data_IF_574537266148
#
_entry.id   IF_574537266148
#
_cell.length_a   1.000
_cell.length_b   1.000
_cell.length_c   1.000
_cell.angle_alpha   90.00
_cell.angle_beta   90.00
_cell.angle_gamma   90.00
#
_symmetry.space_group_name_H-M   'P 1'
#
loop_
_entity.id
_entity.type
_entity.pdbx_description
1 polymer ?
#
# COMPACT_ATOMS: atom_id res chain seq x y z
N UNK A 1 -9.16 -6.92 2.88
CA UNK A 1 -9.55 -5.79 1.81
C UNK A 1 -9.09 -5.22 1.14
N UNK A 2 -9.40 -4.79 0.09
CA UNK A 2 -8.86 -3.88 -1.04
C UNK A 2 -9.05 -2.33 -0.74
N UNK A 3 -8.04 -1.35 -0.23
CA UNK A 3 -8.09 -0.35 0.36
C UNK A 3 -7.85 0.99 -1.31
N UNK A 4 -6.63 0.36 -1.60
CA UNK A 4 -6.19 1.79 -2.73
C UNK A 4 -6.08 0.71 -3.75
N UNK A 5 -6.63 1.45 -5.00
CA UNK A 5 -6.57 1.23 -6.28
C UNK A 5 -6.26 2.46 -7.44
N UNK A 6 -5.14 2.32 -7.99
CA UNK A 6 -5.12 3.12 -8.89
C UNK A 6 -4.22 2.80 -10.28
N UNK A 7 -4.55 3.20 -11.37
CA UNK A 7 -4.45 2.70 -12.41
C UNK A 7 -3.29 4.43 -13.28
N UNK A 8 -2.25 3.84 -14.06
CA UNK A 8 -1.75 4.75 -14.66
C UNK A 8 -0.91 4.47 -16.16
N UNK A 9 -0.98 4.90 -17.14
CA UNK A 9 -0.74 4.30 -18.56
C UNK A 9 0.79 4.87 -18.25
N UNK A 10 1.41 4.38 -18.75
CA UNK A 10 3.32 3.83 -18.57
C UNK A 10 3.75 3.44 -19.95
N UNK A 11 5.18 4.24 -20.58
CA UNK A 11 5.95 3.73 -21.53
C UNK A 11 7.18 3.00 -20.52
N UNK A 12 7.43 1.86 -21.79
CA UNK A 12 8.33 1.26 -21.43
C UNK A 12 8.19 -0.10 -20.11
N UNK A 13 7.03 -0.83 -19.98
CA UNK A 13 6.87 -1.43 -19.06
C UNK A 13 7.76 -2.47 -18.29
N UNK A 14 9.06 -2.65 -19.18
CA UNK A 14 9.79 -3.60 -18.48
C UNK A 14 10.90 -3.29 -17.84
N UNK A 15 11.00 -1.25 -18.25
CA UNK A 15 12.17 -0.91 -17.50
C UNK A 15 11.60 -0.21 -15.92
N UNK A 16 9.71 -0.18 -16.31
CA UNK A 16 9.19 0.32 -14.95
C UNK A 16 9.51 -0.63 -13.94
N UNK A 17 9.07 -1.95 -14.44
CA UNK A 17 9.30 -3.01 -13.48
C UNK A 17 10.28 -3.25 -12.45
N UNK A 18 11.42 -2.80 -13.66
CA UNK A 18 12.80 -2.74 -12.48
C UNK A 18 13.20 -1.69 -11.61
N UNK A 19 12.45 -0.76 -11.82
CA UNK A 19 12.47 1.02 -11.01
C UNK A 19 10.94 0.63 -10.09
N UNK A 20 10.20 -0.05 -9.94
CA UNK A 20 9.36 -0.48 -8.85
C UNK A 20 10.06 -1.64 -8.30
N UNK A 21 11.07 -2.82 -8.27
CA UNK A 21 11.43 -3.89 -7.75
C UNK A 21 12.15 -2.99 -7.19
N UNK A 22 13.13 -2.11 -7.53
CA UNK A 22 14.51 -1.53 -7.13
C UNK A 22 14.19 -0.82 -5.79
N UNK A 23 13.02 0.37 -6.38
CA UNK A 23 12.27 1.20 -5.08
C UNK A 23 11.95 -0.17 -3.91
N UNK A 24 10.98 -0.75 -4.06
CA UNK A 24 10.46 -1.65 -3.73
C UNK A 24 11.30 -2.29 -1.96
N UNK A 25 12.69 -2.60 -2.85
CA UNK A 25 13.84 -3.24 -2.02
C UNK A 25 14.50 -2.37 -0.97
N UNK A 26 14.33 -1.02 -1.63
CA UNK A 26 14.94 -0.09 -1.04
C UNK A 26 14.33 0.37 0.01
N UNK A 27 13.13 0.45 0.01
CA UNK A 27 12.43 0.86 1.07
C UNK A 27 12.24 -0.29 2.21
N UNK A 28 12.31 -1.51 2.27
CA UNK A 28 12.56 -2.72 2.90
C UNK A 28 11.08 -2.86 2.73
N UNK A 29 10.37 -3.03 1.70
CA UNK A 29 9.59 -4.43 1.55
C UNK A 29 10.30 -5.87 0.54
N UNK A 30 9.29 -6.86 0.76
CA UNK A 30 10.13 -8.05 0.55
C UNK A 30 9.01 -8.76 -0.90
N UNK A 31 9.66 -8.70 -2.15
CA UNK A 31 9.11 -9.34 -3.31
C UNK A 31 8.82 -10.85 -3.15
N UNK A 32 7.15 -11.32 -3.15
CA UNK A 32 6.59 -12.38 -3.12
C UNK A 32 6.49 -12.99 -4.44
N UNK A 33 6.61 -12.38 -5.37
CA UNK A 33 6.05 -12.87 -6.94
C UNK A 33 6.59 -11.80 -8.07
N UNK A 34 7.40 -11.88 -8.63
CA UNK A 34 7.95 -11.58 -9.53
C UNK A 34 7.17 -12.12 -11.42
N UNK A 35 6.41 -11.39 -12.36
CA UNK A 35 5.96 -12.44 -13.18
C UNK A 35 5.78 -11.02 -14.03
N UNK A 36 6.08 -11.66 -15.45
CA UNK A 36 5.37 -10.58 -16.90
C UNK A 36 4.54 -9.53 -16.77
N UNK A 37 3.67 -10.17 -16.07
CA UNK A 37 2.23 -9.44 -15.85
C UNK A 37 2.22 -8.72 -14.47
N UNK A 38 2.88 -9.18 -13.20
CA UNK A 38 2.93 -8.63 -11.92
C UNK A 38 3.69 -8.76 -11.17
N UNK A 39 3.79 -7.91 -10.48
CA UNK A 39 4.95 -7.45 -8.94
C UNK A 39 4.26 -7.50 -7.80
N UNK A 40 4.06 -9.43 -6.41
CA UNK A 40 3.06 -9.18 -5.58
C UNK A 40 4.64 -8.69 -4.63
N UNK A 41 4.25 -7.87 -3.41
CA UNK A 41 5.15 -7.20 -2.75
C UNK A 41 4.42 -7.41 -1.09
N UNK A 42 5.19 -7.46 0.06
CA UNK A 42 4.99 -7.30 1.28
C UNK A 42 5.86 -7.03 2.11
N UNK A 43 5.84 -6.42 3.41
CA UNK A 43 6.14 -6.22 4.42
C UNK A 43 6.58 -7.35 4.72
N UNK A 44 7.79 -8.26 5.30
CA UNK A 44 7.99 -9.49 6.10
C UNK A 44 7.96 -9.03 7.65
N UNK A 45 7.92 -7.98 8.04
CA UNK A 45 7.70 -7.78 9.57
C UNK A 45 6.06 -8.00 9.59
N UNK A 46 5.73 -9.17 10.45
CA UNK A 46 4.63 -9.28 10.80
C UNK A 46 4.05 -8.48 11.84
N UNK A 47 4.94 -7.29 11.98
CA UNK A 47 4.13 -6.60 13.17
C UNK A 47 4.04 -4.88 12.67
N UNK A 48 2.72 -4.78 12.81
CA UNK A 48 2.62 -3.10 13.00
C UNK A 48 3.34 -3.04 14.02
N UNK A 49 4.91 -2.77 14.22
CA UNK A 49 5.61 -2.68 15.22
C UNK A 49 5.64 -0.66 15.58
N UNK A 50 4.97 -1.08 16.86
CA UNK A 50 4.34 0.37 17.65
C UNK A 50 5.83 0.98 17.86
N UNK A 51 7.20 0.35 17.28
CA UNK A 51 8.90 1.05 17.20
C UNK A 51 8.99 1.98 16.27
N UNK A 52 8.27 1.95 15.61
CA UNK A 52 9.11 3.58 14.43
C UNK A 52 8.09 4.53 13.97
N UNK A 53 7.62 5.28 15.06
CA UNK A 53 7.16 6.91 14.50
C UNK A 53 8.10 7.55 13.13
N UNK A 54 9.20 6.67 13.05
CA UNK A 54 10.10 7.72 11.79
C UNK A 54 9.77 6.86 10.75
N UNK A 55 9.53 5.46 10.36
CA UNK A 55 9.31 4.39 8.99
C UNK A 55 8.41 5.06 8.74
N UNK A 56 7.78 5.81 8.38
CA UNK A 56 6.84 6.58 7.41
C UNK A 56 6.09 5.60 6.17
N UNK A 57 7.19 4.14 5.81
CA UNK A 57 6.81 3.49 4.38
C UNK A 57 6.53 1.90 5.48
N UNK A 58 6.28 1.53 6.84
CA UNK A 58 6.40 0.17 6.91
C UNK A 58 4.50 -0.13 7.23
N UNK A 59 3.60 0.05 6.49
CA UNK A 59 2.15 -0.03 6.86
C UNK A 59 1.49 -0.77 5.41
N UNK A 60 1.70 -1.13 4.86
CA UNK A 60 1.44 -1.57 3.70
C UNK A 60 1.48 -3.51 4.00
N UNK A 61 0.79 -4.15 4.02
CA UNK A 61 0.52 -5.33 4.57
C UNK A 61 1.05 -6.44 3.66
N UNK A 62 0.13 -6.24 2.24
CA UNK A 62 0.45 -6.75 1.24
C UNK A 62 0.03 -5.22 -0.05
N UNK A 63 1.22 -5.79 -1.23
CA UNK A 63 0.46 -4.60 -2.40
C UNK A 63 0.93 -5.42 -3.82
N UNK A 64 0.76 -5.24 -4.51
CA UNK A 64 0.98 -5.29 -6.05
C UNK A 64 0.41 -4.52 -7.07
N UNK A 65 1.43 -4.56 -8.07
CA UNK A 65 1.37 -4.14 -9.19
C UNK A 65 1.15 -4.75 -10.48
N UNK A 66 0.37 -4.79 -11.28
CA UNK A 66 -0.18 -5.07 -12.56
C UNK A 66 0.26 -4.24 -13.61
N UNK A 67 0.58 -4.98 -14.41
CA UNK A 67 0.47 -4.40 -16.01
C UNK A 67 -0.25 -5.32 -16.79
N UNK A 68 -0.80 -4.44 -17.62
CA UNK A 68 -2.17 -4.70 -18.16
C UNK A 68 -1.84 -3.73 -19.67
N UNK A 69 -1.87 -4.87 -20.86
CA UNK A 69 -1.95 -4.43 -22.28
C UNK A 69 -2.68 -4.11 -22.24
N UNK A 70 -3.09 -2.86 -23.22
CA UNK A 70 -4.20 -1.84 -23.86
C UNK A 70 -3.56 -1.24 -24.98
N UNK A 71 -5.00 -1.19 -25.73
CA UNK A 71 -4.96 -0.62 -27.28
C UNK A 71 -3.83 0.63 -27.60
N UNK A 72 -3.92 1.27 -26.34
CA UNK A 72 -3.47 3.11 -25.94
C UNK A 72 -2.08 2.49 -25.12
N UNK A 73 -1.25 1.49 -25.01
CA UNK A 73 -0.18 1.48 -24.63
C UNK A 73 -0.19 0.44 -23.41
N UNK A 74 0.90 0.66 -22.58
CA UNK A 74 0.87 -0.43 -20.60
C UNK A 74 0.15 0.19 -19.58
N UNK A 75 -0.75 -0.49 -19.37
CA UNK A 75 -1.69 0.22 -18.05
C UNK A 75 -0.64 -0.44 -16.81
N UNK A 76 -0.06 0.55 -16.00
CA UNK A 76 0.86 -0.26 -14.72
C UNK A 76 -0.82 0.72 -13.50
N UNK A 77 -1.52 -1.05 -13.02
CA UNK A 77 -2.52 -0.30 -11.72
C UNK A 77 -1.91 -1.07 -10.58
N UNK A 78 -1.73 -0.56 -9.51
CA UNK A 78 -1.23 -0.05 -8.15
C UNK A 78 -2.54 -0.79 -7.06
N UNK A 79 -2.38 -2.03 -6.83
CA UNK A 79 -3.58 -2.62 -5.77
C UNK A 79 -2.81 -2.50 -4.68
N UNK A 80 -3.30 -1.98 -3.01
CA UNK A 80 -3.25 -2.06 -1.89
C UNK A 80 -4.08 -2.98 -1.22
N UNK A 81 -3.63 -4.08 -0.63
CA UNK A 81 -4.08 -4.82 0.86
C UNK A 81 -3.99 -4.72 1.98
N UNK A 82 -4.63 -4.53 3.22
CA UNK A 82 -4.97 -4.40 4.43
C UNK A 82 -5.86 -5.15 5.08
N UNK A 83 -4.99 -5.73 6.12
CA UNK A 83 -6.14 -6.76 7.08
C UNK A 83 -6.77 -5.83 8.36
N UNK A 84 -7.66 -5.70 8.32
CA UNK A 84 -8.46 -4.84 9.57
C UNK A 84 -9.39 -6.28 10.52
N UNK A 85 -8.94 -7.48 10.19
CA UNK A 85 -9.76 -8.46 10.50
C UNK A 85 -9.87 -8.40 11.98
N UNK A 86 -9.06 -7.89 12.93
CA UNK A 86 -8.72 -8.28 14.56
C UNK A 86 -9.59 -7.30 14.87
N UNK A 87 -9.43 -6.10 14.12
CA UNK A 87 -9.98 -4.72 14.52
C UNK A 87 -11.35 -4.48 14.46
N UNK A 88 -11.90 -5.20 13.30
CA UNK A 88 -13.47 -5.25 13.06
C UNK A 88 -13.91 -6.03 14.43
N UNK A 89 -13.44 -6.98 14.15
CA UNK A 89 -14.28 -7.98 15.18
C UNK A 89 -14.28 -7.39 16.74
N UNK A 90 -13.02 -6.71 17.05
CA UNK A 90 -13.25 -5.79 18.40
C UNK A 90 -13.74 -4.95 18.39
N UNK A 91 -14.20 -4.17 17.32
CA UNK A 91 -15.40 -3.43 16.94
C UNK A 91 -16.85 -3.92 17.35
N UNK A 92 -16.99 -4.78 16.73
CA UNK A 92 -17.86 -6.01 16.66
C UNK A 92 -18.66 -6.26 17.75
N UNK A 93 -17.57 -6.85 18.69
CA UNK A 93 -17.66 -7.41 20.02
C UNK A 93 -17.83 -6.21 21.12
N UNK A 94 -17.75 -5.30 20.89
CA UNK A 94 -17.65 -3.81 21.73
C UNK A 94 -18.77 -2.91 21.56
N UNK A 95 -18.80 -2.61 20.28
CA UNK A 95 -20.73 -2.70 20.30
C UNK A 95 -21.80 -3.95 20.98
N UNK A 96 -21.43 -5.04 20.15
CA UNK A 96 -22.11 -6.24 21.46
C UNK A 96 -22.57 -5.64 22.89
N UNK A 97 -21.12 -5.51 23.60
CA UNK A 97 -21.39 -5.88 24.77
C UNK A 97 -21.48 -4.13 25.08
N UNK A 98 -21.28 -3.00 24.49
CA UNK A 98 -22.02 -1.73 25.00
C UNK A 98 -23.02 -1.66 24.82
N UNK A 99 -23.88 -2.26 24.01
CA UNK A 99 -25.18 -2.82 24.58
C UNK A 99 -25.97 -3.37 25.78
N UNK A 100 -25.05 -4.37 26.08
CA UNK A 100 -25.61 -5.03 27.62
C UNK A 100 -25.04 -4.71 28.52
N UNK A 101 -23.70 -3.84 28.54
CA UNK A 101 -22.89 -4.21 30.06
C UNK A 101 -22.61 -2.29 29.96
N UNK A 102 -22.05 -0.78 29.43
CA UNK A 102 -22.19 0.08 29.84
C UNK A 102 -21.82 1.00 28.56
N UNK A 103 -22.03 2.43 28.77
CA UNK A 103 -22.18 3.31 28.02
C UNK A 103 -20.13 3.31 28.14
N UNK A 104 -19.30 3.19 28.32
CA UNK A 104 -17.89 3.32 28.58
C UNK A 104 -17.03 2.10 27.16
N UNK A 105 -18.05 1.38 27.40
CA UNK A 105 -17.85 0.39 26.11
C UNK A 105 -17.82 1.37 24.81
N UNK A 106 -18.81 2.04 24.79
CA UNK A 106 -19.21 2.65 23.58
C UNK A 106 -17.93 3.91 23.04
N UNK A 107 -17.60 4.27 24.39
CA UNK A 107 -16.23 4.87 24.06
C UNK A 107 -15.07 4.44 23.61
N UNK A 108 -15.00 3.05 24.20
CA UNK A 108 -13.85 2.12 23.84
C UNK A 108 -13.88 1.94 21.78
N UNK A 109 -15.39 1.69 21.47
CA UNK A 109 -15.75 1.36 20.23
C UNK A 109 -15.29 2.07 19.40
N UNK A 110 -15.28 4.02 20.15
CA UNK A 110 -15.60 5.12 18.93
C UNK A 110 -14.04 5.19 18.98
N UNK A 111 -13.08 4.67 19.94
CA UNK A 111 -11.81 5.13 19.58
C UNK A 111 -10.92 4.11 19.19
N UNK A 112 -11.75 2.56 18.93
CA UNK A 112 -11.06 1.72 17.93
C UNK A 112 -11.23 1.91 16.35
N UNK A 113 -12.81 2.98 16.78
CA UNK A 113 -13.04 3.09 15.04
C UNK A 113 -11.88 4.17 14.81
N UNK A 114 -11.77 5.14 15.42
CA UNK A 114 -10.53 6.20 15.08
C UNK A 114 -9.06 5.40 14.96
N UNK A 115 -8.91 4.90 15.50
CA UNK A 115 -7.00 4.03 15.15
C UNK A 115 -7.47 3.34 13.73
N UNK A 116 -8.74 2.48 13.21
CA UNK A 116 -8.71 1.77 12.25
C UNK A 116 -8.83 3.31 11.34
N UNK A 117 -9.31 3.95 11.11
CA UNK A 117 -9.48 5.23 10.33
C UNK A 117 -7.60 5.77 10.02
N UNK A 118 -7.21 6.10 11.30
CA UNK A 118 -5.78 6.50 11.06
C UNK A 118 -4.95 5.21 10.24
N UNK A 119 -5.38 4.38 10.45
CA UNK A 119 -4.29 3.24 9.90
C UNK A 119 -4.72 3.16 8.26
N UNK A 120 -5.86 3.52 7.56
CA UNK A 120 -6.17 3.54 6.71
C UNK A 120 -5.85 4.84 5.77
N UNK A 121 -6.42 6.07 6.88
CA UNK A 121 -5.36 7.04 6.05
C UNK A 121 -3.84 7.33 6.01
N UNK A 122 -3.05 6.69 7.12
CA UNK A 122 -1.79 6.32 6.07
C UNK A 122 -1.19 5.50 5.44
N UNK A 123 -1.95 4.32 5.05
CA UNK A 123 -1.33 3.24 4.28
C UNK A 123 -2.54 3.96 2.80
N UNK A 124 -3.17 5.09 2.67
CA UNK A 124 -3.13 6.26 1.57
C UNK A 124 -2.57 6.58 1.30
N UNK A 125 -1.76 7.64 2.03
CA UNK A 125 -0.65 8.57 2.14
C UNK A 125 0.61 7.91 1.53
N UNK A 126 0.83 6.45 2.03
CA UNK A 126 2.24 5.89 1.80
C UNK A 126 1.92 5.18 0.21
N UNK A 127 0.76 4.81 -0.20
CA UNK A 127 0.48 4.34 -1.44
C UNK A 127 0.21 5.55 -2.93
N UNK A 128 -0.15 6.44 -2.32
CA UNK A 128 0.51 7.78 -3.00
C UNK A 128 1.58 8.11 -3.38
N UNK A 129 2.42 8.09 -1.90
CA UNK A 129 3.78 8.52 -2.19
C UNK A 129 4.82 7.32 -2.99
N UNK A 130 4.23 5.80 -2.96
CA UNK A 130 5.15 4.75 -3.72
C UNK A 130 4.82 5.39 -5.06
N UNK A 131 3.14 5.50 -5.37
CA UNK A 131 3.26 5.97 -6.60
C UNK A 131 3.88 7.02 -7.30
N UNK A 132 3.86 8.18 -6.58
CA UNK A 132 4.59 9.45 -7.02
C UNK A 132 5.70 9.31 -7.24
N UNK A 133 6.90 8.62 -6.22
CA UNK A 133 7.86 7.98 -6.46
C UNK A 133 8.44 7.01 -7.49
N UNK A 134 7.49 6.16 -8.34
CA UNK A 134 7.52 5.06 -9.03
C UNK A 134 7.22 6.34 -10.64
N UNK A 135 6.42 6.61 -10.43
CA UNK A 135 6.21 7.68 -11.86
C UNK A 135 6.86 9.04 -11.64
N UNK A 136 7.51 9.96 -11.32
CA UNK A 136 8.60 10.63 -11.06
C UNK A 136 10.31 10.33 -11.24
N UNK A 137 10.42 9.00 -11.78
CA UNK A 137 11.46 8.63 -12.07
C UNK A 137 11.12 8.25 -13.60
N UNK A 138 10.06 8.87 -14.50
CA UNK A 138 9.96 8.88 -15.73
C UNK A 138 10.44 10.66 -16.33
N UNK A 139 10.36 11.61 -15.76
CA UNK A 139 11.02 12.42 -15.99
C UNK A 139 12.97 12.76 -16.20
N UNK A 140 13.51 12.01 -15.05
CA UNK A 140 14.91 11.93 -14.96
C UNK A 140 15.15 11.09 -15.72
N UNK A 141 14.38 9.71 -16.42
CA UNK A 141 15.23 8.39 -17.15
C UNK A 141 14.93 9.36 -18.53
N UNK A 142 14.56 10.34 -19.04
CA UNK A 142 14.30 10.63 -19.92
C UNK A 142 15.18 12.12 -20.30
N UNK A 143 16.09 12.44 -19.37
CA UNK A 143 16.86 13.34 -19.37
C UNK A 143 18.17 12.78 -19.34
N UNK A 144 18.55 12.09 -19.70
CA UNK A 144 20.33 11.33 -19.70
C UNK A 144 20.36 10.69 -20.96
N UNK A 145 19.82 10.79 -21.74
CA UNK A 145 20.25 10.50 -23.26
C UNK A 145 21.40 11.21 -23.64
N UNK A 146 23.00 11.53 -23.22
CA UNK A 146 23.76 12.13 -23.89
C UNK A 146 24.03 11.73 -25.40
N UNK A 147 23.67 12.51 -26.50
CA UNK A 147 24.00 12.04 -27.73
C UNK A 147 25.63 12.13 -27.94
N UNK A 148 26.29 10.69 -28.11
CA UNK A 148 27.64 10.31 -28.57
C UNK A 148 27.21 10.12 -30.11
#
# INVERSE_FOLDING_TARGET
>A
MRIYTNEVVISNPSIKRNQIIFHLKKVGYHIKKNTDNVIIFNNDSDSWKTESRSESYKRIDNGKFEFIESEKGSILKFCVNVYFTFELSAILGSLVGGVFLSQVVFLITVFLVFIVAEKIHAVVKISKKILSNVLQNDEISSASVPLS
#
